data_IF_965672052792
#
_entry.id   IF_965672052792
#
_cell.length_a   1.000
_cell.length_b   1.000
_cell.length_c   1.000
_cell.angle_alpha   90.00
_cell.angle_beta   90.00
_cell.angle_gamma   90.00
#
_symmetry.space_group_name_H-M   'P 1'
#
loop_
_entity.id
_entity.type
_entity.pdbx_description
1 polymer ?
#
# COMPACT_ATOMS: atom_id res chain seq x y z
N UNK A 1 1.36 -18.30 -30.32
CA UNK A 1 1.76 -17.41 -29.61
C UNK A 1 2.05 -17.71 -28.33
N UNK A 2 3.10 -16.68 -27.60
CA UNK A 2 3.53 -17.52 -25.96
C UNK A 2 2.65 -17.36 -25.36
N UNK A 3 2.34 -17.69 -24.61
CA UNK A 3 1.36 -17.40 -23.34
C UNK A 3 1.80 -16.64 -22.89
N UNK A 4 0.91 -15.62 -22.22
CA UNK A 4 1.10 -14.55 -21.52
C UNK A 4 1.39 -15.29 -19.92
N UNK A 5 2.00 -15.03 -19.11
CA UNK A 5 1.99 -15.54 -17.51
C UNK A 5 0.68 -14.56 -17.40
N UNK A 6 -0.23 -15.14 -16.74
CA UNK A 6 -1.56 -14.62 -15.57
C UNK A 6 -0.81 -14.65 -13.97
N UNK A 7 -0.79 -13.12 -13.74
CA UNK A 7 -0.22 -13.73 -12.32
C UNK A 7 -1.35 -12.83 -11.32
N UNK A 8 -1.85 -13.37 -9.91
CA UNK A 8 -2.75 -13.25 -9.26
C UNK A 8 -2.33 -12.53 -8.32
N UNK A 9 -3.35 -11.56 -7.96
CA UNK A 9 -2.67 -10.19 -6.88
C UNK A 9 -4.24 -10.13 -6.12
N UNK A 10 -3.75 -10.29 -4.94
CA UNK A 10 -4.88 -10.17 -3.79
C UNK A 10 -5.19 -8.80 -3.43
N UNK A 11 -6.51 -8.35 -3.60
CA UNK A 11 -7.19 -7.29 -2.40
C UNK A 11 -6.66 -7.59 -1.00
N UNK A 12 -6.07 -6.40 -0.38
CA UNK A 12 -5.02 -6.07 0.84
C UNK A 12 -6.06 -5.43 1.45
N UNK A 13 -6.34 -5.59 2.77
CA UNK A 13 -7.12 -5.08 3.91
C UNK A 13 -6.02 -4.41 4.70
N UNK A 14 -6.13 -3.32 5.48
CA UNK A 14 -5.21 -2.61 6.33
C UNK A 14 -6.34 -1.87 7.67
N UNK A 15 -5.65 -2.43 8.61
CA UNK A 15 -6.69 -1.62 9.88
C UNK A 15 -6.84 -0.63 10.09
N UNK A 16 -7.50 0.13 10.33
CA UNK A 16 -7.51 1.56 10.93
C UNK A 16 -6.16 1.41 12.49
N UNK A 17 -6.57 0.76 13.27
CA UNK A 17 -6.14 0.49 14.39
C UNK A 17 -4.63 0.17 14.50
N UNK A 18 -4.30 -0.67 13.41
CA UNK A 18 -2.77 -1.31 12.89
C UNK A 18 -2.40 0.28 12.25
N UNK A 19 -3.23 1.27 11.52
CA UNK A 19 -1.96 2.42 11.29
C UNK A 19 -2.21 3.34 12.14
N UNK A 20 -3.04 3.73 13.08
CA UNK A 20 -2.80 4.18 14.10
C UNK A 20 -1.57 3.94 15.07
N UNK A 21 -1.64 2.61 15.20
CA UNK A 21 -0.50 1.77 15.87
C UNK A 21 1.20 2.20 15.52
N UNK A 22 1.41 1.92 13.96
CA UNK A 22 2.08 2.27 12.88
C UNK A 22 2.76 3.54 13.29
N UNK A 23 1.74 4.42 13.30
CA UNK A 23 2.08 6.02 13.38
C UNK A 23 2.73 6.34 14.94
N UNK A 24 1.61 5.81 15.86
CA UNK A 24 2.24 6.21 17.33
C UNK A 24 3.96 5.30 17.78
N UNK A 25 3.91 4.74 17.19
CA UNK A 25 5.34 3.48 16.98
C UNK A 25 6.42 4.13 15.80
N UNK A 26 6.11 5.04 15.22
CA UNK A 26 7.00 6.04 14.18
C UNK A 26 7.17 7.44 14.39
N UNK A 27 7.84 7.79 15.64
CA UNK A 27 8.01 9.27 15.57
C UNK A 27 8.78 9.86 14.52
N UNK A 28 8.02 11.12 14.05
CA UNK A 28 8.71 11.97 12.76
C UNK A 28 8.37 10.85 11.37
N UNK A 29 7.60 10.40 11.56
CA UNK A 29 6.93 9.64 10.08
C UNK A 29 6.40 10.33 8.72
N UNK A 30 7.00 9.84 7.75
CA UNK A 30 6.85 10.88 6.74
C UNK A 30 5.68 10.76 5.64
N UNK A 31 6.25 9.06 5.48
CA UNK A 31 5.53 8.35 4.66
C UNK A 31 5.26 6.68 5.23
N UNK A 32 4.49 6.17 4.63
CA UNK A 32 4.04 4.60 4.22
C UNK A 32 4.50 4.37 3.68
N UNK A 33 5.39 3.50 3.32
CA UNK A 33 5.84 2.47 2.11
C UNK A 33 5.16 1.03 2.66
N UNK A 34 4.29 0.80 1.63
CA UNK A 34 4.31 -1.09 1.32
C UNK A 34 4.79 -1.30 0.04
N UNK A 35 5.42 -2.29 0.95
CA UNK A 35 6.61 -3.26 -0.25
C UNK A 35 5.82 -4.93 -0.10
N UNK A 36 6.58 -5.64 -1.46
CA UNK A 36 5.98 -6.61 -1.65
C UNK A 36 6.54 -7.91 -0.55
N UNK A 37 5.49 -8.80 -0.14
CA UNK A 37 6.27 -9.57 1.24
C UNK A 37 5.76 -10.79 0.56
N UNK A 38 6.59 -11.78 0.74
CA UNK A 38 6.57 -13.35 0.56
C UNK A 38 6.57 -14.01 2.14
N UNK A 39 5.56 -14.33 2.50
CA UNK A 39 5.62 -14.78 3.99
C UNK A 39 6.06 -16.26 4.47
N UNK A 40 6.22 -17.28 3.28
CA UNK A 40 6.91 -18.10 2.73
C UNK A 40 7.81 -18.59 1.77
N UNK A 41 8.72 -17.85 1.11
CA UNK A 41 9.05 -18.38 -0.16
C UNK A 41 9.48 -19.55 -0.49
N UNK A 42 9.39 -20.71 0.41
CA UNK A 42 9.42 -22.18 0.06
C UNK A 42 7.87 -22.76 0.15
N UNK A 43 6.69 -21.79 0.53
CA UNK A 43 5.43 -22.41 0.46
C UNK A 43 4.75 -21.62 -0.84
N UNK A 44 4.93 -22.43 -1.72
CA UNK A 44 3.80 -21.84 -3.39
C UNK A 44 2.71 -21.83 -3.00
N UNK A 45 2.11 -22.52 -1.91
CA UNK A 45 0.51 -21.83 -2.01
C UNK A 45 -0.28 -20.81 -0.97
N UNK A 46 1.04 -19.54 -0.23
CA UNK A 46 0.93 -18.71 0.36
C UNK A 46 0.75 -17.61 -0.35
N UNK A 47 0.18 -16.85 -0.68
CA UNK A 47 -0.24 -15.33 -2.00
C UNK A 47 0.96 -14.35 -1.53
N UNK A 48 1.42 -13.62 -2.55
CA UNK A 48 1.66 -12.39 -2.26
C UNK A 48 1.01 -11.48 -1.47
N UNK A 49 1.73 -10.96 -0.53
CA UNK A 49 0.91 -9.72 0.20
C UNK A 49 2.17 -8.19 0.19
N UNK A 50 1.38 -7.66 0.81
CA UNK A 50 2.22 -6.31 1.06
C UNK A 50 2.65 -6.33 2.78
N UNK A 51 3.58 -5.77 3.11
CA UNK A 51 4.03 -4.80 4.30
C UNK A 51 3.97 -3.29 4.37
N UNK A 52 3.33 -2.93 5.74
CA UNK A 52 3.43 -1.66 5.42
C UNK A 52 4.65 -1.11 6.38
N UNK A 53 5.82 -0.30 5.64
CA UNK A 53 6.47 0.49 6.77
C UNK A 53 6.30 2.10 6.95
N UNK A 54 6.47 2.61 7.99
CA UNK A 54 6.57 3.72 8.27
C UNK A 54 7.94 4.37 7.59
N UNK A 55 8.43 5.60 6.94
CA UNK A 55 9.65 6.14 6.45
C UNK A 55 9.92 7.23 6.66
N UNK A 56 10.66 7.80 7.36
CA UNK A 56 11.18 8.99 8.34
C UNK A 56 12.16 9.43 7.07
N UNK A 57 11.81 10.90 7.13
CA UNK A 57 12.77 11.57 6.16
C UNK A 57 12.93 12.97 6.46
N UNK A 58 13.34 13.08 7.63
CA UNK A 58 13.73 14.56 8.40
C UNK A 58 14.70 15.13 8.95
N UNK A 59 14.75 16.22 9.34
CA UNK A 59 16.17 16.63 9.66
C UNK A 59 17.11 15.91 10.55
N UNK A 60 16.47 15.07 11.62
CA UNK A 60 17.31 13.62 12.27
C UNK A 60 18.06 12.99 11.10
N UNK A 61 16.83 12.38 9.90
CA UNK A 61 17.04 11.15 9.26
C UNK A 61 17.51 11.60 7.89
N UNK A 62 18.42 12.72 7.67
CA UNK A 62 18.49 13.17 6.24
C UNK A 62 18.36 12.00 5.15
N UNK A 63 19.15 10.88 4.70
CA UNK A 63 19.04 9.85 4.09
C UNK A 63 17.62 8.87 4.48
N UNK A 64 17.14 9.41 5.14
CA UNK A 64 15.60 8.12 5.08
C UNK A 64 15.52 7.08 6.24
N UNK A 65 15.21 6.69 7.22
CA UNK A 65 15.33 5.25 7.77
C UNK A 65 13.67 4.86 7.63
N UNK A 66 13.83 3.57 7.58
CA UNK A 66 12.21 2.51 7.90
C UNK A 66 12.19 2.41 9.47
N UNK A 67 10.78 2.47 9.84
CA UNK A 67 10.83 1.74 10.78
C UNK A 67 10.88 0.47 11.07
N UNK A 68 11.42 -0.12 12.35
CA UNK A 68 12.00 -1.58 12.59
C UNK A 68 10.69 -2.29 12.87
N UNK A 69 9.49 -1.82 13.12
CA UNK A 69 8.17 -1.93 13.75
C UNK A 69 7.07 -2.03 11.91
N UNK A 70 6.87 -2.71 11.35
CA UNK A 70 6.17 -3.10 10.17
C UNK A 70 4.73 -4.01 10.26
N UNK A 71 3.45 -3.23 9.69
CA UNK A 71 2.13 -3.97 9.34
C UNK A 71 2.19 -5.34 8.39
N UNK A 72 1.88 -6.50 8.65
CA UNK A 72 1.49 -7.40 7.58
C UNK A 72 0.34 -7.47 7.01
N UNK A 73 -0.46 -6.98 5.93
CA UNK A 73 -1.69 -6.68 5.11
C UNK A 73 -2.08 -8.11 5.56
N UNK A 74 -3.38 -8.13 5.82
CA UNK A 74 -4.54 -9.52 5.47
C UNK A 74 -4.85 -9.51 4.45
N UNK A 75 -5.64 -10.62 3.55
CA UNK A 75 -6.22 -10.62 2.43
C UNK A 75 -7.71 -10.47 2.55
N UNK A 76 -8.24 -9.26 2.02
CA UNK A 76 -9.64 -9.01 1.83
C UNK A 76 -10.52 -10.20 0.58
N UNK A 77 -11.45 -10.92 1.99
CA UNK A 77 -12.28 -12.24 0.94
C UNK A 77 -11.64 -12.68 0.10
N UNK A 78 -10.54 -13.25 -0.30
CA UNK A 78 -10.37 -13.46 -1.45
C UNK A 78 -10.19 -12.96 -2.50
N UNK A 79 -10.79 -11.84 -2.35
CA UNK A 79 -10.87 -11.19 -3.91
C UNK A 79 -9.11 -11.13 -4.93
N UNK A 80 -9.01 -11.15 -5.99
CA UNK A 80 -8.18 -11.61 -6.97
C UNK A 80 -8.22 -10.65 -7.69
N UNK A 81 -7.53 -10.53 -8.54
CA UNK A 81 -7.40 -9.67 -9.84
C UNK A 81 -6.28 -10.56 -10.49
N UNK A 82 -6.80 -10.71 -12.05
CA UNK A 82 -5.95 -11.27 -12.95
C UNK A 82 -5.24 -10.44 -13.52
N UNK A 83 -3.63 -10.16 -13.63
CA UNK A 83 -3.22 -9.31 -13.98
C UNK A 83 -2.35 -10.05 -15.24
N UNK A 84 -1.96 -10.27 -16.93
CA UNK A 84 -1.71 -10.95 -17.93
C UNK A 84 -0.95 -10.14 -18.26
N UNK A 85 0.41 -10.94 -18.47
CA UNK A 85 1.63 -10.61 -19.53
C UNK A 85 2.63 -9.62 -18.27
N UNK A 86 3.71 -9.57 -18.91
CA UNK A 86 4.82 -8.95 -17.70
C UNK A 86 4.76 -7.64 -17.31
N UNK A 87 4.81 -7.51 -16.15
CA UNK A 87 4.69 -6.43 -15.10
C UNK A 87 6.00 -6.10 -14.11
N UNK A 88 6.01 -4.52 -13.84
CA UNK A 88 7.17 -4.68 -12.74
C UNK A 88 5.99 -4.09 -11.60
N UNK A 89 6.80 -5.07 -10.41
CA UNK A 89 6.29 -4.62 -8.91
C UNK A 89 6.92 -3.10 -8.58
N UNK A 90 5.82 -2.30 -8.17
CA UNK A 90 6.62 -1.09 -7.76
C UNK A 90 6.00 -1.11 -5.92
N UNK A 91 6.65 0.03 -5.20
CA UNK A 91 6.14 0.26 -3.93
C UNK A 91 5.02 1.11 -3.51
N UNK A 92 4.25 0.96 -3.14
CA UNK A 92 2.93 1.91 -3.31
C UNK A 92 3.20 3.47 -2.01
N UNK A 93 3.86 4.19 -2.22
CA UNK A 93 4.19 5.49 -1.17
C UNK A 93 2.98 6.36 -0.91
N UNK A 94 2.69 6.40 0.44
CA UNK A 94 1.46 7.49 0.94
C UNK A 94 1.93 8.41 1.61
N UNK A 95 1.75 9.42 1.88
CA UNK A 95 2.71 10.61 2.49
C UNK A 95 1.72 10.83 3.75
N UNK A 96 2.13 10.76 5.02
CA UNK A 96 1.25 10.78 6.22
C UNK A 96 0.27 11.51 6.15
N UNK A 97 0.13 13.02 5.82
CA UNK A 97 -1.15 13.84 5.76
C UNK A 97 -1.93 12.84 4.57
N UNK A 98 -0.98 12.23 3.63
CA UNK A 98 -2.62 11.59 2.33
C UNK A 98 -3.35 10.36 3.18
N UNK A 99 -2.79 9.38 3.77
CA UNK A 99 -2.96 8.43 4.95
C UNK A 99 -4.16 9.25 6.52
N UNK A 100 -3.50 10.28 6.64
CA UNK A 100 -4.60 10.80 7.27
C UNK A 100 -5.53 11.43 6.74
N UNK A 101 -6.15 11.94 5.49
CA UNK A 101 -6.86 12.21 4.97
C UNK A 101 -7.66 10.95 4.89
N UNK A 102 -7.21 9.67 4.51
CA UNK A 102 -7.68 8.34 4.06
C UNK A 102 -8.66 8.01 5.37
N UNK A 103 -7.82 8.21 7.06
CA UNK A 103 -8.52 7.80 8.14
C UNK A 103 -9.32 8.60 9.04
N UNK A 104 -9.20 9.81 8.53
CA UNK A 104 -9.71 10.50 9.78
C UNK A 104 -10.91 11.81 8.92
N UNK A 105 -10.89 11.94 7.83
CA UNK A 105 -11.89 12.43 7.39
C UNK A 105 -12.68 11.86 5.71
N UNK A 106 -14.03 12.22 6.46
CA UNK A 106 -15.16 13.10 6.81
C UNK A 106 -15.53 12.45 8.49
N UNK A 107 -15.77 10.78 8.52
CA UNK A 107 -15.59 10.15 8.86
C UNK A 107 -14.66 8.63 9.19
N UNK A 108 -14.51 8.42 10.43
CA UNK A 108 -13.15 7.21 10.43
C UNK A 108 -13.70 5.76 9.62
N UNK A 109 -12.99 5.43 8.85
CA UNK A 109 -13.32 3.84 8.65
C UNK A 109 -12.91 2.87 9.24
N UNK A 110 -13.50 1.69 9.24
CA UNK A 110 -13.13 0.96 9.83
C UNK A 110 -11.62 0.30 9.62
N UNK A 111 -11.88 0.04 8.17
CA UNK A 111 -10.16 -0.38 7.67
C UNK A 111 -9.71 0.14 6.39
N UNK A 112 -9.08 -0.16 5.69
CA UNK A 112 -8.98 0.35 4.09
C UNK A 112 -8.22 -0.74 3.43
N UNK A 113 -9.57 -0.88 1.96
CA UNK A 113 -9.17 -1.82 1.00
C UNK A 113 -7.71 -1.49 0.42
N UNK A 114 -6.65 -1.97 -0.24
CA UNK A 114 -5.76 -1.92 -1.25
C UNK A 114 -6.09 -3.12 -2.39
N UNK A 115 -6.39 -1.83 -3.24
CA UNK A 115 -7.05 -2.91 -4.54
C UNK A 115 -5.80 -2.72 -5.51
N UNK A 116 -5.45 -4.01 -6.16
CA UNK A 116 -4.23 -4.08 -7.18
C UNK A 116 -4.47 -3.40 -8.16
N UNK A 117 -3.82 -2.51 -9.04
CA UNK A 117 -4.08 -2.21 -10.29
C UNK A 117 -2.77 -1.67 -11.06
N UNK A 118 -2.87 -1.54 -12.27
CA UNK A 118 -1.69 -1.93 -13.39
C UNK A 118 -1.80 -0.38 -14.19
N UNK A 119 -0.91 0.16 -13.97
CA UNK A 119 -0.74 1.29 -14.88
C UNK A 119 -0.09 1.40 -16.43
N UNK A 120 0.01 1.90 -17.20
CA UNK A 120 -0.04 2.11 -18.42
C UNK A 120 1.32 1.67 -18.84
N UNK A 121 2.58 1.85 -17.85
CA UNK A 121 3.63 1.47 -18.03
C UNK A 121 4.21 0.14 -17.60
N UNK A 122 2.81 -0.55 -16.99
CA UNK A 122 2.75 -2.13 -16.61
C UNK A 122 3.36 -2.01 -15.05
N UNK A 123 3.34 -1.10 -14.10
CA UNK A 123 4.01 -0.85 -13.18
C UNK A 123 2.50 -1.56 -12.35
N UNK A 124 3.00 -2.29 -11.34
CA UNK A 124 2.04 -2.65 -10.28
C UNK A 124 1.22 -1.92 -9.04
N UNK A 125 1.00 -1.17 -8.54
CA UNK A 125 0.61 -0.83 -7.64
C UNK A 125 -0.96 -0.75 -7.12
N UNK A 126 -1.33 -0.76 -5.54
CA UNK A 126 -2.84 -0.94 -5.29
C UNK A 126 -3.50 0.75 -4.79
N UNK A 127 -4.54 0.63 -5.89
CA UNK A 127 -5.31 1.71 -4.77
C UNK A 127 -6.43 1.22 -3.57
N UNK A 128 -6.25 2.86 -2.99
CA UNK A 128 -6.76 2.43 -1.59
C UNK A 128 -7.90 3.15 -1.31
N UNK A 129 -9.20 2.22 -1.01
CA UNK A 129 -10.44 2.44 -0.50
C UNK A 129 -10.71 2.23 0.97
N UNK A 130 -11.38 3.26 1.25
CA UNK A 130 -11.61 3.85 2.81
C UNK A 130 -13.11 2.54 3.25
N UNK A 131 -13.21 1.69 4.03
CA UNK A 131 -14.69 0.97 4.06
C UNK A 131 -14.92 1.01 5.51
N UNK A 132 -16.25 1.07 5.39
CA UNK A 132 -17.14 1.26 6.96
C UNK A 132 -18.06 0.09 7.30
N UNK A 133 -17.64 -0.49 8.10
CA UNK A 133 -19.00 -1.25 9.23
C UNK A 133 -20.25 -1.01 8.82
N UNK A 134 -21.32 -1.86 8.60
CA UNK A 134 -22.51 -1.73 8.16
C UNK A 134 -23.14 -1.21 9.76
N UNK A 135 -22.36 -1.04 10.89
CA UNK A 135 -22.94 -0.42 12.20
C UNK A 135 -22.75 1.17 12.51
N UNK A 136 -22.07 1.61 11.72
CA UNK A 136 -20.76 2.82 11.64
C UNK A 136 -21.59 3.86 11.19
N UNK A 137 -22.49 3.33 9.54
CA UNK A 137 -22.86 4.63 8.71
C UNK A 137 -24.26 4.31 8.75
N UNK A 138 -25.21 5.88 9.56
CA UNK A 138 -26.37 6.03 9.40
C UNK A 138 -26.80 6.51 8.26
N UNK A 139 -26.64 6.16 6.85
CA UNK A 139 -26.76 7.02 5.46
C UNK A 139 -25.55 7.16 4.77
N UNK A 140 -26.02 6.13 3.48
CA UNK A 140 -25.13 6.10 2.34
C UNK A 140 -24.33 7.28 2.14
N UNK A 141 -22.90 6.58 2.36
CA UNK A 141 -21.55 7.63 1.49
C UNK A 141 -21.12 6.87 1.11
N UNK A 142 -20.95 7.71 -0.30
CA UNK A 142 -19.99 6.40 -1.12
C UNK A 142 -19.00 6.64 -0.82
N UNK A 143 -18.47 4.86 -1.54
CA UNK A 143 -16.98 4.32 -1.80
C UNK A 143 -15.91 6.07 -2.02
N UNK A 144 -14.86 5.90 -0.88
CA UNK A 144 -14.26 6.66 -1.42
C UNK A 144 -12.64 5.91 -1.89
N UNK A 145 -12.61 6.46 -2.83
CA UNK A 145 -11.02 5.93 -3.65
C UNK A 145 -10.37 7.07 -3.90
N UNK A 146 -8.55 6.82 -3.37
CA UNK A 146 -8.13 7.64 -3.23
C UNK A 146 -7.29 7.45 -4.75
N UNK A 147 -6.96 8.05 -5.56
CA UNK A 147 -6.36 7.94 -6.53
C UNK A 147 -4.79 7.83 -6.51
N UNK A 148 -3.89 7.18 -6.55
CA UNK A 148 -2.25 7.46 -6.72
C UNK A 148 -2.38 9.22 -7.50
N UNK A 149 -1.40 9.78 -7.36
CA UNK A 149 -0.97 11.13 -8.02
C UNK A 149 0.13 10.41 -9.01
N UNK A 150 0.92 11.46 -10.20
CA UNK A 150 1.39 10.51 -10.86
C UNK A 150 2.95 10.03 -10.11
N UNK A 151 3.37 9.48 -10.09
CA UNK A 151 4.29 8.72 -9.86
C UNK A 151 5.93 9.31 -9.21
N UNK A 152 6.37 9.50 -7.87
CA UNK A 152 7.36 10.11 -7.39
C UNK A 152 8.08 10.76 -8.66
N UNK A 153 8.23 11.90 -8.77
CA UNK A 153 10.03 12.55 -9.80
C UNK A 153 11.16 11.56 -9.61
N UNK A 154 11.17 10.31 -10.48
CA UNK A 154 12.73 9.64 -10.35
C UNK A 154 13.48 9.77 -9.48
N UNK A 155 13.81 9.29 -8.37
CA UNK A 155 14.87 9.42 -7.68
C UNK A 155 15.78 8.45 -7.69
N UNK A 156 16.55 8.32 -9.05
CA UNK A 156 17.40 7.34 -9.61
C UNK A 156 18.78 8.25 -8.91
N UNK A 157 19.54 7.74 -8.18
CA UNK A 157 20.76 8.36 -7.70
C UNK A 157 21.70 8.45 -9.40
N UNK A 158 22.18 9.33 -9.81
CA UNK A 158 23.15 8.94 -11.11
C UNK A 158 24.23 7.64 -10.73
N UNK A 159 24.64 7.25 -11.63
CA UNK A 159 26.20 6.50 -10.76
C UNK A 159 26.85 7.44 -11.09
N UNK A 160 27.90 6.76 -10.08
CA UNK A 160 28.92 7.68 -9.85
C UNK A 160 30.02 7.79 -11.07
N UNK A 161 30.22 9.09 -11.31
CA UNK A 161 30.80 9.76 -12.44
C UNK A 161 32.51 9.23 -12.39
N UNK A 162 32.56 8.07 -13.82
CA UNK A 162 34.04 7.63 -13.85
C UNK A 162 34.73 8.25 -14.63
#
# INVERSE_FOLDING_TARGET
MKDLQTLKFYCLRYEVSAIEELIDSSDGIDNFVFSYYYPAADQAGKPLQLVAYAHMVNSAYPDGIYSTYYDTLSIDDNKIEEICGPVILSNNILSLAQMLELIDYPEKPDYLILVPNVNSDRHIYYSVEAHYNNASVAGNTAQKTALFGPPPKNTNPSPPAT
#
